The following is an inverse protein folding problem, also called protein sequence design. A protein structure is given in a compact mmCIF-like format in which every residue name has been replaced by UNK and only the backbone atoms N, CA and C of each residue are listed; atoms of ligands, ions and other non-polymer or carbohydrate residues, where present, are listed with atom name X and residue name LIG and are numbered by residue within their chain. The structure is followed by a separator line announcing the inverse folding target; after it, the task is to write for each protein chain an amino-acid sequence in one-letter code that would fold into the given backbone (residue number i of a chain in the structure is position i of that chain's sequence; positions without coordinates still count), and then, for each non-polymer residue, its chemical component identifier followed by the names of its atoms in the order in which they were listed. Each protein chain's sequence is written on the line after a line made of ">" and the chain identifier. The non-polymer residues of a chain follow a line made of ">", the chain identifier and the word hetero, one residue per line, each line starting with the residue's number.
data_IF_916365152459
#
_entry.id   IF_916365152459
#
_cell.length_a   1.000
_cell.length_b   1.000
_cell.length_c   1.000
_cell.angle_alpha   90.00
_cell.angle_beta   90.00
_cell.angle_gamma   90.00
#
_symmetry.space_group_name_H-M   'P 1'
#
loop_
_entity.id
_entity.type
_entity.pdbx_description
1 polymer ?
#
# COMPACT_ATOMS: atom_id res chain seq x y z
N UNK A 1 10.16 11.96 2.41
CA UNK A 1 9.34 12.27 3.94
C UNK A 1 10.93 12.98 4.87
N UNK A 2 10.40 13.94 4.97
CA UNK A 2 11.41 14.87 6.16
C UNK A 2 10.97 15.56 7.21
N UNK A 3 12.16 15.59 8.32
CA UNK A 3 11.72 15.82 9.61
C UNK A 3 12.40 16.74 9.84
N UNK A 4 11.75 18.04 10.84
CA UNK A 4 12.26 19.31 11.23
C UNK A 4 11.80 19.37 12.53
N UNK A 5 12.81 19.54 13.00
CA UNK A 5 13.08 20.34 14.72
C UNK A 5 12.58 21.31 14.63
N UNK A 6 11.45 21.93 16.02
CA UNK A 6 10.99 23.53 15.48
C UNK A 6 11.48 23.76 17.19
N UNK A 7 12.57 24.55 17.25
CA UNK A 7 13.45 25.43 18.70
C UNK A 7 11.74 26.03 19.52
N UNK A 8 11.10 25.44 20.78
CA UNK A 8 10.33 25.64 21.30
C UNK A 8 8.81 25.17 20.89
N UNK A 9 8.12 25.45 22.12
CA UNK A 9 6.80 24.70 22.31
C UNK A 9 5.17 25.54 21.63
N UNK A 10 5.85 26.84 20.97
CA UNK A 10 4.50 27.40 21.18
C UNK A 10 4.77 27.73 19.31
N UNK A 11 3.52 28.07 18.88
CA UNK A 11 3.48 29.05 17.49
C UNK A 11 3.31 28.18 15.93
N UNK A 12 3.30 27.30 16.06
CA UNK A 12 3.14 25.81 15.17
C UNK A 12 1.54 26.30 14.57
N UNK A 13 0.83 26.45 13.28
CA UNK A 13 -0.19 27.13 12.79
C UNK A 13 -0.22 26.40 11.83
N UNK A 14 -1.08 25.21 11.70
CA UNK A 14 -1.49 24.83 10.66
C UNK A 14 -3.05 25.15 9.52
N UNK A 15 -2.71 26.14 9.54
CA UNK A 15 -4.10 26.60 8.80
C UNK A 15 -4.13 26.59 6.95
N UNK A 16 -5.79 26.58 6.59
CA UNK A 16 -6.20 26.81 5.50
C UNK A 16 -5.10 27.11 4.50
N UNK A 17 -4.45 28.65 4.29
CA UNK A 17 -3.35 29.14 3.89
C UNK A 17 -2.02 28.18 4.14
N UNK A 18 -1.63 28.05 5.22
CA UNK A 18 0.04 27.27 5.21
C UNK A 18 -0.58 26.08 4.65
N UNK A 19 -1.57 24.77 4.55
CA UNK A 19 -1.96 23.74 3.79
C UNK A 19 -2.24 24.14 2.62
N UNK A 20 -2.18 25.27 1.61
CA UNK A 20 -2.42 25.24 0.18
C UNK A 20 -0.90 25.99 0.05
N UNK A 21 -0.27 26.39 0.98
CA UNK A 21 1.62 26.51 0.35
C UNK A 21 1.89 25.68 0.28
N UNK A 22 1.87 24.79 0.92
CA UNK A 22 2.27 23.27 1.49
C UNK A 22 1.99 22.01 0.28
N UNK A 23 0.88 22.34 -0.21
CA UNK A 23 0.17 21.87 -1.28
C UNK A 23 0.88 22.21 -2.67
N UNK A 24 1.69 23.43 -2.76
CA UNK A 24 1.90 24.02 -4.15
C UNK A 24 3.54 23.47 -3.90
N UNK A 25 4.16 23.21 -3.12
CA UNK A 25 5.28 22.59 -2.46
C UNK A 25 5.45 21.08 -3.01
N UNK A 26 4.27 20.34 -3.26
CA UNK A 26 4.36 18.79 -3.44
C UNK A 26 3.82 18.56 -2.10
N UNK A 27 3.79 18.51 -0.59
CA UNK A 27 3.17 18.04 0.27
C UNK A 27 2.20 17.58 0.21
N UNK A 28 2.02 16.32 0.52
CA UNK A 28 0.27 15.74 0.79
C UNK A 28 0.13 15.47 1.96
N UNK A 29 1.29 15.32 2.79
CA UNK A 29 0.87 14.62 4.22
C UNK A 29 1.39 15.52 5.41
N UNK A 30 1.11 16.34 6.41
CA UNK A 30 1.59 17.21 7.38
C UNK A 30 1.28 16.49 8.54
N UNK A 31 2.45 15.64 9.81
CA UNK A 31 2.09 15.94 10.43
C UNK A 31 2.77 16.90 12.22
N UNK A 32 2.52 17.18 12.91
CA UNK A 32 3.04 17.71 13.89
C UNK A 32 3.46 16.65 15.14
N UNK A 33 4.27 16.77 16.06
CA UNK A 33 4.46 16.21 16.76
C UNK A 33 5.58 16.76 17.90
N UNK A 34 5.68 16.46 18.93
CA UNK A 34 6.09 16.87 19.80
C UNK A 34 6.40 16.06 21.31
N UNK A 35 7.03 16.47 21.66
CA UNK A 35 7.58 15.78 23.52
C UNK A 35 7.87 17.08 24.41
N UNK A 36 8.24 16.49 25.55
CA UNK A 36 8.79 17.72 26.38
C UNK A 36 9.17 19.00 26.33
N UNK A 37 10.41 18.86 24.97
CA UNK A 37 11.32 19.60 24.81
C UNK A 37 11.76 20.57 23.60
N UNK A 38 10.91 19.70 22.35
CA UNK A 38 10.85 19.94 21.20
C UNK A 38 9.47 19.94 20.53
N UNK A 39 9.28 20.43 19.16
CA UNK A 39 7.84 20.27 18.37
C UNK A 39 8.63 19.80 17.57
N UNK A 40 8.39 18.59 16.54
CA UNK A 40 8.42 18.32 14.99
C UNK A 40 7.95 18.70 14.02
N UNK A 41 8.04 18.44 13.00
CA UNK A 41 6.81 18.38 11.66
C UNK A 41 7.89 17.37 10.72
N UNK A 42 6.61 16.87 10.36
CA UNK A 42 6.98 15.63 9.35
C UNK A 42 6.57 16.25 8.07
N UNK A 43 7.02 16.07 7.28
CA UNK A 43 6.56 16.54 5.78
C UNK A 43 6.94 15.40 4.90
N UNK A 44 5.42 14.96 4.69
CA UNK A 44 5.32 14.04 3.01
C UNK A 44 4.90 13.98 1.94
N UNK A 45 5.37 14.08 1.06
CA UNK A 45 4.93 14.32 -0.53
C UNK A 45 6.10 13.61 -1.50
N UNK A 46 5.43 13.10 -2.49
CA UNK A 46 5.56 12.26 -3.63
C UNK A 46 6.37 13.47 -4.26
N UNK A 47 6.24 14.84 -4.56
CA UNK A 47 6.44 15.70 -5.08
C UNK A 47 7.31 16.85 -4.55
N UNK A 48 7.39 16.51 -3.49
CA UNK A 48 8.33 17.42 -2.13
C UNK A 48 9.46 17.31 -2.56
N UNK A 49 10.49 18.34 -2.61
CA UNK A 49 11.52 19.11 -3.02
C UNK A 49 12.23 19.34 -1.86
N UNK A 50 13.31 18.82 -1.67
CA UNK A 50 14.11 19.18 -0.28
C UNK A 50 15.24 20.17 0.00
N UNK A 51 15.17 20.59 -1.38
CA UNK A 51 15.44 22.32 -1.33
C UNK A 51 14.23 23.03 -1.13
N UNK A 52 13.30 22.66 -1.26
CA UNK A 52 11.85 23.55 -0.82
C UNK A 52 11.90 23.26 0.93
N UNK A 53 12.19 23.05 1.44
CA UNK A 53 12.28 22.49 2.99
C UNK A 53 12.31 23.56 3.75
N UNK A 54 13.41 24.51 3.64
CA UNK A 54 13.30 25.83 4.18
C UNK A 54 11.78 26.68 4.09
N UNK A 55 11.25 27.04 3.03
CA UNK A 55 9.93 27.27 2.56
C UNK A 55 8.75 26.62 2.76
N UNK A 56 8.54 25.45 3.09
CA UNK A 56 8.03 24.60 3.68
C UNK A 56 7.83 24.31 5.14
N UNK A 57 8.74 24.75 5.86
CA UNK A 57 9.04 25.03 7.40
C UNK A 57 8.43 26.35 7.52
N UNK A 58 8.85 27.32 6.98
CA UNK A 58 8.35 29.13 7.00
C UNK A 58 6.90 29.48 7.17
N UNK A 59 5.86 28.38 5.86
CA UNK A 59 4.67 28.03 6.02
C UNK A 59 4.23 28.15 7.32
N UNK A 60 4.57 26.68 7.90
CA UNK A 60 4.31 26.15 9.29
C UNK A 60 4.24 26.97 10.46
N UNK A 61 6.07 27.72 10.69
CA UNK A 61 6.42 27.97 11.78
C UNK A 61 6.77 29.69 11.83
N UNK A 62 6.26 30.46 10.59
CA UNK A 62 6.78 31.62 10.92
C UNK A 62 8.57 31.32 9.82
N UNK A 63 8.50 32.94 9.51
CA UNK A 63 10.04 32.65 8.67
C UNK A 63 10.93 33.23 9.70
N UNK A 64 10.86 33.65 11.52
CA UNK A 64 11.51 33.94 12.20
C UNK A 64 12.20 32.71 13.37
N UNK A 65 11.33 31.38 13.10
CA UNK A 65 12.08 30.09 13.83
C UNK A 65 12.76 29.72 13.05
N UNK A 66 14.10 29.14 14.20
CA UNK A 66 15.40 28.22 13.50
C UNK A 66 14.64 26.96 13.38
N UNK A 67 14.92 26.42 12.54
CA UNK A 67 14.07 24.57 12.08
C UNK A 67 15.66 24.37 12.02
N UNK A 68 15.70 23.24 11.93
CA UNK A 68 17.04 21.66 12.16
C UNK A 68 16.02 21.22 11.17
N UNK A 69 16.74 20.67 10.25
CA UNK A 69 16.42 19.53 9.41
C UNK A 69 17.32 18.13 9.70
N UNK A 70 16.37 17.01 10.18
CA UNK A 70 16.86 16.13 10.22
C UNK A 70 17.16 15.67 8.70
N UNK A 71 18.80 15.31 8.91
CA UNK A 71 19.17 13.97 7.96
C UNK A 71 18.75 12.33 8.25
N UNK A 72 17.97 11.76 7.12
CA UNK A 72 17.66 10.27 7.25
C UNK A 72 19.18 9.78 7.03
N UNK A 73 19.99 9.34 8.50
CA UNK A 73 21.51 8.21 8.58
C UNK A 73 20.66 7.24 7.88
N UNK A 74 19.84 5.91 8.20
CA UNK A 74 19.67 5.01 8.44
C UNK A 74 18.15 5.35 8.01
N UNK A 75 17.76 4.35 7.01
CA UNK A 75 16.17 4.03 6.83
C UNK A 75 16.05 2.15 6.03
N UNK A 76 15.56 1.84 6.53
CA UNK A 76 15.09 0.47 6.42
C UNK A 76 13.85 0.04 6.19
N UNK A 77 13.06 -0.56 5.61
CA UNK A 77 11.84 -1.74 5.15
C UNK A 77 12.49 -2.79 6.28
N UNK A 78 11.30 -3.06 7.27
CA UNK A 78 11.34 -4.15 8.10
C UNK A 78 9.85 -5.02 7.92
N UNK A 79 9.84 -5.47 7.65
CA UNK A 79 8.63 -6.96 7.09
C UNK A 79 8.80 -8.44 7.90
N UNK A 80 7.36 -8.62 8.93
CA UNK A 80 7.36 -9.83 9.85
C UNK A 80 7.68 -11.19 8.57
N UNK A 81 7.97 -12.15 9.22
CA UNK A 81 8.16 -12.91 8.85
C UNK A 81 6.71 -13.48 8.95
N UNK A 82 6.11 -14.10 7.54
CA UNK A 82 5.16 -15.10 8.09
C UNK A 82 5.62 -16.78 8.09
N UNK A 83 5.85 -17.11 9.56
CA UNK A 83 6.46 -18.80 9.49
C UNK A 83 4.74 -19.23 9.81
N UNK A 84 4.88 -19.59 8.39
CA UNK A 84 3.22 -20.68 8.00
C UNK A 84 2.38 -20.50 7.09
N UNK A 85 3.27 -19.82 6.16
CA UNK A 85 2.65 -19.72 4.91
C UNK A 85 2.56 -21.36 4.11
N UNK A 86 1.45 -21.83 4.37
CA UNK A 86 1.24 -23.08 3.20
C UNK A 86 1.23 -23.37 2.53
N UNK A 87 2.43 -24.13 1.62
CA UNK A 87 2.34 -24.08 0.31
C UNK A 87 1.42 -24.46 -0.75
N UNK A 88 0.93 -23.72 -1.44
CA UNK A 88 -0.77 -23.51 -2.15
C UNK A 88 -0.25 -24.12 -2.97
N UNK A 89 1.49 -25.14 -3.76
CA UNK A 89 1.24 -25.86 -4.88
C UNK A 89 0.66 -27.62 -4.69
N UNK A 90 0.68 -27.58 -3.41
CA UNK A 90 0.31 -29.28 -3.10
C UNK A 90 -0.93 -29.44 -3.33
N UNK A 91 -1.99 -28.66 -3.67
CA UNK A 91 -3.09 -28.67 -4.18
C UNK A 91 -3.71 -28.74 -5.08
N UNK A 92 -3.10 -28.84 -6.37
CA UNK A 92 -2.98 -28.85 -7.62
C UNK A 92 -2.58 -30.58 -8.33
N UNK A 93 -1.83 -30.80 -7.29
CA UNK A 93 -1.06 -32.37 -7.80
C UNK A 93 -1.84 -33.68 -7.16
N UNK A 94 -3.00 -33.70 -6.35
CA UNK A 94 -3.72 -34.73 -5.93
C UNK A 94 -4.87 -35.23 -6.72
N UNK A 95 -4.73 -34.00 -7.53
CA UNK A 95 -6.05 -34.54 -8.79
C UNK A 95 -5.96 -35.52 -9.63
N UNK A 96 -4.19 -36.04 -9.81
CA UNK A 96 -3.89 -36.29 -11.21
C UNK A 96 -3.56 -37.81 -10.95
N UNK A 97 -3.76 -38.53 -9.78
CA UNK A 97 -3.76 -39.72 -8.97
C UNK A 97 -4.46 -40.96 -9.27
N UNK A 98 -5.19 -40.28 -9.22
CA UNK A 98 -6.73 -40.95 -9.27
C UNK A 98 -7.24 -41.58 -10.42
N UNK A 99 -7.15 -41.51 -11.72
CA UNK A 99 -7.41 -42.47 -12.61
C UNK A 99 -7.02 -42.82 -13.47
N UNK A 100 -6.28 -44.34 -12.99
CA UNK A 100 -5.68 -45.48 -13.68
C UNK A 100 -6.56 -46.64 -13.95
N UNK A 101 -6.92 -47.03 -14.73
CA UNK A 101 -7.50 -47.65 -15.46
C UNK A 101 -8.63 -49.01 -14.81
N UNK A 102 -9.57 -48.59 -14.96
CA UNK A 102 -10.19 -50.44 -15.35
C UNK A 102 -10.99 -50.39 -17.32
N UNK A 103 -10.17 -51.08 -17.95
CA UNK A 103 -10.69 -51.61 -19.20
C UNK A 103 -11.17 -52.76 -19.39
N UNK A 104 -12.59 -52.76 -20.14
CA UNK A 104 -13.52 -53.86 -21.11
C UNK A 104 -14.93 -53.55 -20.94
N UNK A 105 -15.25 -53.51 -21.82
CA UNK A 105 -15.29 -54.00 -23.39
C UNK A 105 -16.43 -53.32 -24.30
N UNK A 106 -16.20 -53.11 -25.35
CA UNK A 106 -17.26 -53.07 -26.34
C UNK A 106 -18.01 -54.49 -26.60
N UNK A 107 -19.17 -54.77 -27.00
CA UNK A 107 -19.37 -54.86 -28.68
C UNK A 107 -20.58 -54.14 -28.95
N UNK A 108 -20.33 -53.81 -30.22
CA UNK A 108 -21.39 -53.41 -31.70
C UNK A 108 -23.01 -53.88 -31.22
N UNK A 109 -24.01 -52.33 -31.52
CA UNK A 109 -24.85 -52.61 -32.74
C UNK A 109 -26.37 -53.52 -32.62
N UNK A 110 -26.94 -52.69 -33.13
CA UNK A 110 -28.21 -52.63 -33.56
C UNK A 110 -29.29 -51.88 -33.91
N UNK A 111 -29.34 -50.89 -34.86
CA UNK A 111 -30.68 -50.32 -35.59
C UNK A 111 -32.00 -51.95 -35.68
N UNK A 112 -32.83 -50.72 -35.32
CA UNK A 112 -34.53 -51.39 -36.17
C UNK A 112 -35.73 -49.93 -34.83
N UNK A 113 -36.68 -49.67 -35.39
CA UNK A 113 -37.19 -48.94 -36.71
C UNK A 113 -38.68 -48.58 -35.85
N UNK A 114 -39.08 -47.57 -36.68
CA UNK A 114 -40.17 -47.07 -36.38
C UNK A 114 -41.31 -47.67 -36.75
N UNK A 115 -42.68 -47.47 -35.96
CA UNK A 115 -43.61 -47.14 -37.59
C UNK A 115 -44.81 -46.24 -36.43
N UNK A 116 -45.39 -45.41 -37.30
CA UNK A 116 -46.59 -44.72 -37.08
C UNK A 116 -47.78 -45.11 -36.78
N UNK A 117 -49.14 -44.62 -36.29
CA UNK A 117 -50.21 -44.23 -37.12
C UNK A 117 -50.86 -43.69 -35.90
N UNK A 118 -52.02 -42.68 -36.05
CA UNK A 118 -53.04 -42.68 -36.92
C UNK A 118 -53.73 -42.67 -35.61
N UNK A 119 -54.87 -41.43 -35.08
CA UNK A 119 -56.08 -41.07 -36.12
C UNK A 119 -57.15 -42.02 -36.48
N UNK A 120 -58.40 -41.14 -35.59
CA UNK A 120 -59.89 -40.77 -35.61
C UNK A 120 -60.41 -40.25 -34.30
#
# INVERSE_FOLDING_TARGET
>A
MVVLLVDGHDGISVGPEAAAQLARLGVTNVAVVRDREITGLVLEGWLFDLASTSEAASAVVGPDRAVRVLEPLIQLAVSAGIDGGTDVSQATNRARDGVSRAACAQPRGRRLGTPAQGGS
#
